data_IF_897984701090
#
_entry.id   IF_897984701090
#
_cell.length_a   1.000
_cell.length_b   1.000
_cell.length_c   1.000
_cell.angle_alpha   90.00
_cell.angle_beta   90.00
_cell.angle_gamma   90.00
#
_symmetry.space_group_name_H-M   'P 1'
#
loop_
_entity.id
_entity.type
_entity.pdbx_description
1 polymer ?
#
# COMPACT_ATOMS: atom_id res chain seq x y z
N UNK A 1 -71.32 -20.56 20.87
CA UNK A 1 -70.10 -19.37 20.40
C UNK A 1 -68.47 -20.47 20.21
N UNK A 2 -68.60 -21.29 19.10
CA UNK A 2 -67.53 -22.35 19.22
C UNK A 2 -67.00 -23.28 18.19
N UNK A 3 -67.64 -22.33 16.98
CA UNK A 3 -67.21 -22.85 15.51
C UNK A 3 -65.99 -22.10 14.72
N UNK A 4 -65.56 -21.08 14.94
CA UNK A 4 -64.66 -20.66 14.34
C UNK A 4 -63.31 -20.90 15.00
N UNK A 5 -62.68 -21.67 16.14
CA UNK A 5 -61.36 -21.82 16.36
C UNK A 5 -60.68 -23.56 15.08
N UNK A 6 -61.89 -24.30 15.06
CA UNK A 6 -61.17 -25.78 14.73
C UNK A 6 -60.72 -25.53 13.31
N UNK A 7 -61.57 -24.28 12.46
CA UNK A 7 -61.03 -23.94 11.06
C UNK A 7 -59.80 -23.47 10.58
N UNK A 8 -59.25 -22.49 12.12
CA UNK A 8 -58.26 -21.81 11.81
C UNK A 8 -57.28 -22.87 12.62
N UNK A 9 -57.09 -23.79 12.88
CA UNK A 9 -56.28 -25.06 13.07
C UNK A 9 -56.26 -25.59 12.00
N UNK A 10 -57.06 -25.81 11.06
CA UNK A 10 -56.39 -26.72 9.86
C UNK A 10 -56.00 -25.97 8.90
N UNK A 11 -55.79 -24.27 9.42
CA UNK A 11 -55.20 -23.49 8.16
C UNK A 11 -53.61 -23.13 8.71
N UNK A 12 -53.03 -23.84 9.74
CA UNK A 12 -51.49 -23.50 9.85
C UNK A 12 -51.46 -25.14 10.47
N UNK A 13 -51.39 -26.13 9.18
CA UNK A 13 -50.92 -27.30 9.56
C UNK A 13 -49.03 -26.82 9.88
N UNK A 14 -48.78 -27.38 11.17
CA UNK A 14 -47.48 -27.25 11.55
C UNK A 14 -46.08 -27.88 10.98
N UNK A 15 -46.96 -29.37 10.18
CA UNK A 15 -45.91 -29.87 9.83
C UNK A 15 -45.54 -29.33 8.40
N UNK A 16 -46.73 -29.08 7.87
CA UNK A 16 -46.52 -27.88 6.08
C UNK A 16 -45.24 -26.62 6.63
N UNK A 17 -45.77 -26.19 7.88
CA UNK A 17 -45.25 -25.13 8.36
C UNK A 17 -43.83 -25.44 8.29
N UNK A 18 -43.53 -26.61 8.86
CA UNK A 18 -41.66 -26.97 9.39
C UNK A 18 -41.32 -27.58 8.01
N UNK A 19 -41.99 -27.99 7.42
CA UNK A 19 -41.09 -28.58 5.78
C UNK A 19 -41.18 -27.64 5.22
N UNK A 20 -41.68 -26.15 5.12
CA UNK A 20 -41.59 -25.60 4.38
C UNK A 20 -40.31 -24.62 4.85
N UNK A 21 -39.78 -24.41 5.95
CA UNK A 21 -39.50 -23.71 7.02
C UNK A 21 -37.44 -24.62 6.63
N UNK A 22 -38.17 -26.03 6.82
CA UNK A 22 -36.74 -26.94 6.64
C UNK A 22 -36.06 -26.77 5.03
N UNK A 23 -36.80 -26.68 3.99
CA UNK A 23 -36.59 -26.38 2.73
C UNK A 23 -35.82 -25.21 2.40
N UNK A 24 -36.58 -24.01 3.01
CA UNK A 24 -36.03 -22.74 2.67
C UNK A 24 -34.64 -22.80 3.54
N UNK A 25 -34.25 -23.32 4.38
CA UNK A 25 -33.21 -23.05 5.29
C UNK A 25 -32.58 -24.64 4.81
N UNK A 26 -32.32 -25.40 4.01
CA UNK A 26 -31.92 -26.08 3.61
C UNK A 26 -31.29 -25.40 2.25
N UNK A 27 -31.97 -24.97 1.46
CA UNK A 27 -31.35 -24.44 0.28
C UNK A 27 -30.89 -23.28 0.77
N UNK A 28 -30.58 -22.42 1.43
CA UNK A 28 -30.11 -21.28 1.72
C UNK A 28 -28.63 -21.77 2.81
N UNK A 29 -28.74 -22.54 3.25
CA UNK A 29 -27.74 -23.15 3.59
C UNK A 29 -26.58 -24.09 2.91
N UNK A 30 -27.28 -24.57 1.65
CA UNK A 30 -26.72 -25.04 0.47
C UNK A 30 -25.71 -23.66 -0.51
N UNK A 31 -26.57 -22.58 -0.40
CA UNK A 31 -26.25 -21.71 -1.65
C UNK A 31 -25.20 -21.37 -0.57
N UNK A 32 -25.12 -20.78 0.80
CA UNK A 32 -24.35 -20.54 1.13
C UNK A 32 -22.96 -20.96 1.75
N UNK A 33 -22.88 -21.99 1.77
CA UNK A 33 -21.89 -23.15 2.02
C UNK A 33 -21.43 -23.72 0.37
N UNK A 34 -21.72 -23.79 -0.53
CA UNK A 34 -21.73 -23.74 -1.93
C UNK A 34 -20.49 -22.03 -2.34
N UNK A 35 -20.97 -20.92 -1.82
CA UNK A 35 -20.47 -20.20 -2.69
C UNK A 35 -19.46 -19.85 -1.02
N UNK A 36 -19.02 -19.82 0.07
CA UNK A 36 -17.88 -20.40 1.14
C UNK A 36 -17.14 -20.96 0.47
N UNK A 37 -17.32 -22.40 -0.01
CA UNK A 37 -16.43 -23.33 -0.42
C UNK A 37 -15.38 -22.73 -1.91
N UNK A 38 -16.30 -22.03 -2.74
CA UNK A 38 -15.89 -21.79 -4.22
C UNK A 38 -14.91 -20.64 -3.78
N UNK A 39 -15.70 -19.68 -2.82
CA UNK A 39 -14.76 -18.19 -2.52
C UNK A 39 -13.37 -19.02 -1.84
N UNK A 40 -13.30 -19.90 -0.98
CA UNK A 40 -12.16 -20.57 -0.22
C UNK A 40 -10.98 -21.52 -1.48
N UNK A 41 -11.58 -21.76 -2.60
CA UNK A 41 -11.25 -22.60 -3.40
C UNK A 41 -10.25 -21.30 -4.41
N UNK A 42 -11.49 -20.27 -4.69
CA UNK A 42 -10.22 -19.25 -5.79
C UNK A 42 -9.38 -18.61 -4.92
N UNK A 43 -9.85 -18.26 -3.97
CA UNK A 43 -8.54 -17.51 -2.35
C UNK A 43 -7.15 -18.55 -2.64
N UNK A 44 -7.54 -19.81 -2.36
CA UNK A 44 -6.70 -20.86 -2.48
C UNK A 44 -5.53 -20.67 -3.42
N UNK A 45 -6.72 -20.91 -4.61
CA UNK A 45 -6.33 -21.04 -6.02
C UNK A 45 -5.01 -20.26 -6.71
N UNK A 46 -5.80 -18.72 -6.61
CA UNK A 46 -5.18 -17.16 -6.77
C UNK A 46 -3.19 -17.49 -5.56
N UNK A 47 -3.62 -17.56 -4.14
CA UNK A 47 -2.51 -17.52 -3.50
C UNK A 47 -1.59 -18.78 -3.71
N UNK A 48 -1.88 -20.25 -4.17
CA UNK A 48 -0.89 -21.08 -5.30
C UNK A 48 -0.66 -20.82 -6.43
N UNK A 49 -0.87 -19.80 -7.44
CA UNK A 49 -0.56 -19.35 -8.58
C UNK A 49 0.32 -18.33 -8.44
N UNK A 50 0.00 -17.30 -7.22
CA UNK A 50 0.99 -16.34 -6.42
C UNK A 50 2.49 -16.98 -6.06
N UNK A 51 2.36 -17.71 -5.34
CA UNK A 51 3.84 -18.83 -5.08
C UNK A 51 4.47 -19.36 -6.40
N UNK A 52 3.63 -20.26 -7.07
CA UNK A 52 4.43 -21.04 -8.33
C UNK A 52 5.12 -19.67 -9.22
N UNK A 53 4.04 -18.70 -9.62
CA UNK A 53 4.90 -17.26 -10.16
C UNK A 53 5.85 -16.83 -9.64
N UNK A 54 6.08 -16.29 -8.05
CA UNK A 54 7.18 -16.22 -7.43
C UNK A 54 8.52 -17.09 -7.63
N UNK A 55 8.17 -18.66 -7.31
CA UNK A 55 9.18 -19.65 -7.71
C UNK A 55 9.94 -19.77 -9.07
N UNK A 56 9.29 -19.46 -10.10
CA UNK A 56 9.56 -19.08 -11.49
C UNK A 56 10.34 -17.93 -11.80
N UNK A 57 10.01 -17.04 -11.36
CA UNK A 57 10.66 -15.66 -11.89
C UNK A 57 11.94 -15.75 -10.55
N UNK A 58 11.95 -16.26 -9.39
CA UNK A 58 13.06 -16.52 -8.79
C UNK A 58 13.97 -17.49 -9.21
N UNK A 59 13.37 -18.51 -9.74
CA UNK A 59 14.38 -19.66 -10.55
C UNK A 59 14.88 -18.41 -11.75
N UNK A 60 14.38 -18.13 -12.76
CA UNK A 60 14.66 -17.69 -13.98
C UNK A 60 15.65 -16.49 -13.47
N UNK A 61 15.40 -15.55 -12.72
CA UNK A 61 16.53 -14.88 -12.43
C UNK A 61 17.38 -15.27 -11.68
N UNK A 62 17.80 -16.64 -10.96
CA UNK A 62 18.74 -16.81 -10.35
C UNK A 62 19.47 -17.75 -11.40
N UNK A 63 19.32 -18.33 -12.15
CA UNK A 63 19.58 -18.85 -13.40
C UNK A 63 20.76 -17.99 -13.89
N UNK A 64 21.96 -19.01 -13.81
CA UNK A 64 23.42 -18.19 -14.39
C UNK A 64 23.20 -18.57 -15.98
N UNK A 65 23.71 -17.81 -16.88
CA UNK A 65 23.76 -17.95 -18.59
C UNK A 65 24.79 -17.01 -18.82
N UNK A 66 24.96 -17.09 -20.37
CA UNK A 66 25.89 -16.21 -21.05
C UNK A 66 25.50 -15.72 -21.39
N UNK A 67 25.64 -14.15 -21.65
CA UNK A 67 24.59 -12.95 -22.48
C UNK A 67 25.27 -13.54 -23.81
N UNK A 68 24.33 -13.21 -24.88
CA UNK A 68 24.57 -13.38 -26.59
C UNK A 68 25.01 -12.35 -27.15
N UNK A 69 26.06 -11.85 -27.88
CA UNK A 69 25.37 -10.43 -29.28
C UNK A 69 23.83 -10.93 -30.34
N UNK A 70 23.99 -10.05 -30.78
CA UNK A 70 22.81 -9.96 -31.75
C UNK A 70 22.92 -11.51 -32.56
N UNK A 71 24.16 -12.08 -32.49
CA UNK A 71 24.45 -13.00 -33.88
C UNK A 71 24.64 -14.29 -33.23
N UNK A 72 24.53 -14.05 -31.48
CA UNK A 72 24.04 -15.97 -30.84
C UNK A 72 25.81 -15.92 -30.27
N UNK A 73 26.93 -14.82 -30.56
CA UNK A 73 28.16 -15.76 -29.81
C UNK A 73 28.14 -15.19 -28.45
N UNK A 74 28.67 -15.86 -27.62
CA UNK A 74 28.67 -15.52 -25.91
C UNK A 74 29.64 -14.28 -26.00
N UNK A 75 29.05 -13.73 -25.04
CA UNK A 75 29.68 -12.04 -24.95
C UNK A 75 29.72 -12.13 -23.13
N UNK A 76 30.89 -11.62 -22.86
CA UNK A 76 31.47 -11.53 -21.34
C UNK A 76 31.18 -12.84 -20.64
N UNK A 77 31.26 -12.58 -19.42
CA UNK A 77 31.01 -13.81 -17.99
C UNK A 77 29.60 -14.16 -17.68
N UNK A 78 29.58 -15.29 -17.66
CA UNK A 78 28.47 -16.14 -16.81
C UNK A 78 27.84 -15.07 -15.93
N UNK A 79 26.50 -14.87 -16.42
CA UNK A 79 25.83 -14.07 -14.85
C UNK A 79 24.42 -14.69 -14.39
N UNK A 80 23.77 -14.22 -14.17
CA UNK A 80 22.33 -14.25 -13.86
C UNK A 80 21.56 -12.89 -13.89
N UNK A 81 20.27 -12.72 -14.22
CA UNK A 81 19.62 -11.24 -14.38
C UNK A 81 19.91 -10.80 -13.69
N UNK A 82 19.54 -11.05 -12.12
CA UNK A 82 19.75 -10.47 -10.73
C UNK A 82 21.38 -10.14 -10.89
N UNK A 83 22.54 -10.62 -11.42
CA UNK A 83 23.42 -10.22 -12.30
C UNK A 83 23.56 -8.74 -12.22
N UNK A 84 22.96 -8.77 -13.67
CA UNK A 84 23.20 -7.92 -14.75
C UNK A 84 22.50 -6.79 -14.14
N UNK A 85 21.65 -6.93 -13.41
CA UNK A 85 20.45 -5.75 -13.03
C UNK A 85 21.48 -5.40 -11.59
N UNK A 86 22.26 -5.75 -10.70
CA UNK A 86 23.08 -5.57 -10.01
C UNK A 86 23.83 -4.42 -10.51
N UNK A 87 24.78 -4.69 -11.39
CA UNK A 87 25.78 -4.46 -12.22
C UNK A 87 25.17 -2.90 -12.65
N UNK A 88 24.13 -3.01 -13.68
CA UNK A 88 23.86 -2.15 -14.07
C UNK A 88 22.99 -1.05 -13.40
N UNK A 89 22.75 -1.64 -12.23
CA UNK A 89 22.16 -0.95 -11.28
C UNK A 89 23.73 0.06 -10.92
N UNK A 90 24.40 -0.36 -10.02
CA UNK A 90 25.87 0.04 -9.70
C UNK A 90 26.89 1.11 -10.84
N UNK A 91 26.15 0.68 -12.21
CA UNK A 91 27.00 1.80 -12.83
C UNK A 91 26.70 2.78 -13.34
N UNK A 92 25.09 3.00 -13.35
CA UNK A 92 23.98 4.34 -13.19
C UNK A 92 24.32 4.78 -11.67
N UNK A 93 24.27 3.94 -11.12
CA UNK A 93 24.91 5.56 -9.76
C UNK A 93 26.18 5.53 -9.35
N UNK A 94 26.94 5.01 -9.85
CA UNK A 94 28.63 5.28 -10.55
C UNK A 94 28.75 6.55 -11.39
N UNK A 95 27.88 6.38 -12.02
CA UNK A 95 28.29 7.03 -13.27
C UNK A 95 27.86 8.78 -13.04
N UNK A 96 29.54 9.66 -13.55
CA UNK A 96 29.56 11.11 -12.96
C UNK A 96 28.56 11.48 -13.52
N UNK A 97 27.73 12.86 -12.79
CA UNK A 97 26.60 13.56 -13.30
C UNK A 97 27.50 15.06 -13.31
N UNK A 98 27.12 16.01 -13.69
CA UNK A 98 27.00 17.66 -13.59
C UNK A 98 26.02 17.86 -12.14
N UNK A 99 25.63 19.44 -12.29
CA UNK A 99 25.16 19.84 -11.37
C UNK A 99 23.48 19.83 -11.60
N UNK A 100 23.36 19.64 -12.67
CA UNK A 100 22.38 19.58 -13.25
C UNK A 100 21.74 18.09 -13.48
N UNK A 101 22.34 16.99 -13.02
CA UNK A 101 22.03 15.51 -12.95
C UNK A 101 22.59 14.95 -14.45
N UNK A 102 22.94 15.34 -15.63
CA UNK A 102 22.95 14.60 -16.68
C UNK A 102 24.69 14.44 -16.65
N UNK A 103 24.83 13.68 -17.52
CA UNK A 103 26.35 12.52 -17.33
C UNK A 103 27.37 13.60 -17.85
N UNK A 104 28.58 13.81 -17.38
CA UNK A 104 29.51 14.83 -17.85
C UNK A 104 30.95 14.50 -16.98
N UNK A 105 31.98 14.56 -17.69
CA UNK A 105 32.96 14.46 -17.11
C UNK A 105 34.19 15.47 -16.86
N UNK A 106 33.59 16.94 -16.53
CA UNK A 106 33.87 17.74 -16.06
C UNK A 106 33.03 18.34 -14.76
N UNK A 107 33.76 18.62 -13.74
CA UNK A 107 33.20 18.98 -12.35
C UNK A 107 31.91 18.27 -11.77
N UNK A 108 32.16 17.04 -12.14
CA UNK A 108 31.18 15.91 -11.78
C UNK A 108 31.54 15.59 -10.39
N UNK A 109 30.09 14.54 -10.32
CA UNK A 109 30.37 13.74 -8.60
C UNK A 109 29.75 12.57 -9.43
N UNK A 110 29.94 11.95 -8.43
CA UNK A 110 28.65 10.38 -9.08
C UNK A 110 27.34 10.32 -8.06
N UNK A 111 26.21 9.94 -9.29
CA UNK A 111 24.92 10.52 -8.92
C UNK A 111 24.49 9.97 -7.79
N UNK A 112 25.02 8.58 -7.31
CA UNK A 112 24.78 8.43 -5.82
C UNK A 112 24.63 9.97 -4.84
N UNK A 113 25.67 10.31 -5.11
CA UNK A 113 26.13 11.98 -3.91
C UNK A 113 25.40 12.66 -4.63
N UNK A 114 25.15 13.12 -5.63
CA UNK A 114 23.96 14.08 -6.64
C UNK A 114 22.71 14.03 -6.13
N UNK A 115 21.67 12.56 -5.76
CA UNK A 115 20.66 12.61 -5.27
C UNK A 115 20.70 12.42 -3.80
N UNK A 116 21.93 12.08 -3.08
CA UNK A 116 21.85 11.89 -1.69
C UNK A 116 21.77 13.73 -0.89
N UNK A 117 22.66 14.32 -1.64
CA UNK A 117 22.53 15.65 -1.67
C UNK A 117 21.21 16.73 -1.86
N UNK A 118 20.84 16.32 -3.12
CA UNK A 118 19.10 16.91 -3.13
C UNK A 118 18.15 16.50 -2.33
N UNK A 119 18.14 15.53 -2.14
CA UNK A 119 17.06 14.38 -1.09
C UNK A 119 17.74 15.40 0.61
N UNK A 120 18.81 15.05 0.78
CA UNK A 120 19.26 16.17 2.10
C UNK A 120 18.76 17.22 2.07
N UNK A 121 18.87 18.29 1.03
CA UNK A 121 18.76 19.72 0.66
C UNK A 121 17.13 19.83 0.30
N UNK A 122 16.16 19.52 -0.03
CA UNK A 122 14.81 19.11 -0.17
C UNK A 122 13.98 18.78 1.36
N UNK A 123 14.73 18.05 1.99
CA UNK A 123 14.59 17.32 3.34
C UNK A 123 14.46 18.96 4.83
N UNK A 124 15.69 19.29 4.60
CA UNK A 124 16.25 20.48 5.04
C UNK A 124 15.24 21.56 4.63
N UNK A 125 14.90 21.76 3.64
CA UNK A 125 14.45 23.05 2.98
C UNK A 125 12.76 22.94 3.26
N UNK A 126 12.54 21.77 3.18
CA UNK A 126 10.98 21.21 3.27
C UNK A 126 10.51 21.52 5.09
N UNK A 127 11.27 20.83 5.51
CA UNK A 127 10.81 20.88 7.24
C UNK A 127 11.10 21.32 7.95
N UNK A 128 12.29 22.04 7.59
CA UNK A 128 12.86 23.33 8.50
C UNK A 128 11.75 24.65 8.36
N UNK A 129 11.44 25.00 7.18
CA UNK A 129 10.43 26.17 7.04
C UNK A 129 9.46 25.60 7.27
N UNK A 130 8.61 24.52 7.13
CA UNK A 130 7.57 24.36 8.00
C UNK A 130 7.41 23.96 9.65
N UNK A 131 8.48 23.47 10.46
CA UNK A 131 8.28 23.79 11.29
C UNK A 131 8.65 25.07 12.18
N UNK A 132 9.39 25.49 11.41
CA UNK A 132 9.64 27.19 11.47
C UNK A 132 8.50 28.42 11.44
N UNK A 133 7.50 27.43 10.52
CA UNK A 133 6.12 28.15 10.61
C UNK A 133 5.67 27.83 11.07
N UNK A 134 5.43 27.06 12.19
CA UNK A 134 4.70 26.21 13.33
C UNK A 134 4.93 27.10 14.35
N UNK A 135 6.10 26.92 14.75
CA UNK A 135 6.54 28.02 16.07
C UNK A 135 6.13 29.34 15.76
N UNK A 136 6.47 30.18 14.63
CA UNK A 136 6.16 31.21 14.72
C UNK A 136 4.67 31.58 14.75
N UNK A 137 3.71 30.84 14.51
CA UNK A 137 2.39 30.78 14.27
C UNK A 137 1.44 30.16 15.90
N UNK A 138 2.47 29.42 16.65
CA UNK A 138 2.45 28.98 18.25
C UNK A 138 3.09 30.28 18.83
N UNK A 139 4.21 31.27 18.37
CA UNK A 139 4.40 32.44 19.21
C UNK A 139 3.42 32.91 18.99
N UNK A 140 2.82 33.66 17.97
CA UNK A 140 1.47 34.30 17.71
C UNK A 140 0.20 34.31 18.46
N UNK A 141 -0.03 33.14 18.33
CA UNK A 141 -1.16 32.54 19.36
C UNK A 141 -1.57 33.21 20.89
N UNK A 142 0.49 32.20 21.37
CA UNK A 142 0.72 32.64 23.02
C UNK A 142 0.47 34.08 23.03
N UNK A 143 1.54 34.97 21.79
CA UNK A 143 1.39 36.52 22.17
C UNK A 143 -0.13 37.22 22.36
N UNK A 144 -1.21 36.59 21.43
CA UNK A 144 -2.42 37.11 21.39
C UNK A 144 -3.38 36.76 22.58
N UNK A 145 -3.33 35.69 23.02
CA UNK A 145 -4.04 34.99 24.46
C UNK A 145 -3.24 35.83 25.48
N UNK A 146 -1.76 36.12 25.55
CA UNK A 146 -1.72 36.47 26.34
C UNK A 146 -2.00 38.65 26.49
N UNK A 147 -2.22 38.83 25.35
CA UNK A 147 -2.70 40.24 25.45
C UNK A 147 -4.54 40.56 25.82
N UNK A 148 -4.86 39.72 25.60
CA UNK A 148 -6.55 39.23 25.54
C UNK A 148 -6.96 39.33 27.29
N UNK A 149 -5.60 38.12 27.52
CA UNK A 149 -5.88 38.03 29.52
C UNK A 149 -5.54 39.47 29.84
N UNK A 150 -4.41 40.23 29.43
CA UNK A 150 -3.75 41.46 29.92
C UNK A 150 -5.18 42.45 30.16
N UNK A 151 -5.91 42.79 28.67
CA UNK A 151 -6.45 43.78 28.65
C UNK A 151 -8.02 43.43 29.48
N UNK A 152 -8.49 42.49 29.31
CA UNK A 152 -9.57 41.92 30.55
C UNK A 152 -9.45 41.63 31.91
N UNK A 153 -7.93 41.89 32.44
CA UNK A 153 -7.33 42.21 33.63
C UNK A 153 -7.77 43.58 33.78
N UNK A 154 -7.27 44.94 33.21
CA UNK A 154 -7.25 46.36 32.80
C UNK A 154 -8.89 46.43 32.90
N UNK A 155 -9.86 46.15 32.13
CA UNK A 155 -11.28 46.26 31.85
C UNK A 155 -11.75 46.21 33.60
N UNK A 156 -11.28 44.65 34.07
CA UNK A 156 -12.00 44.67 35.42
C UNK A 156 -11.42 45.65 36.31
N UNK A 157 -10.20 46.02 36.22
CA UNK A 157 -9.69 47.15 37.06
C UNK A 157 -9.79 48.48 36.66
N UNK A 158 -10.70 48.89 35.94
CA UNK A 158 -11.65 50.24 35.15
C UNK A 158 -13.16 50.23 35.87
N UNK A 159 -13.90 48.82 35.75
CA UNK A 159 -15.26 48.81 36.11
C UNK A 159 -15.52 48.02 37.94
#
# INVERSE_FOLDING_TARGET
MSGINSELLALLDIDTIQSEIIIKLTDEISERVSEDIRNKLFTKAEAQVDITVAAIIEEVTTQVFQPVTSWGEPNGEPTSIRGMMEKSIKDWWNTNVDRQGSPSNYNCKPRAQYYAEKVIGEYVDNNLRHEMKQIIDDGKTKVRAAMGEAIATQIKQIW
#
